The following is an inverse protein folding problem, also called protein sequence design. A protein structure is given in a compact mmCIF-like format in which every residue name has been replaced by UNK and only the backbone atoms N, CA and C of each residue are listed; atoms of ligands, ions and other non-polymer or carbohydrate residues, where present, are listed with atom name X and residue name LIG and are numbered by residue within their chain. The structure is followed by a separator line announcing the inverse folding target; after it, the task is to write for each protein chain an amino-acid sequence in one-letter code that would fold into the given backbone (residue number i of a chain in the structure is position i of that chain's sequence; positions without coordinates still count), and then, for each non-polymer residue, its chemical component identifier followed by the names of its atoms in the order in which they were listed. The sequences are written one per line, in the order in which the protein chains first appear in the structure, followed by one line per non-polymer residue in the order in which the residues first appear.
data_IF_017736312699
#
_entry.id   IF_017736312699
#
_cell.length_a   1.000
_cell.length_b   1.000
_cell.length_c   1.000
_cell.angle_alpha   90.00
_cell.angle_beta   90.00
_cell.angle_gamma   90.00
#
_symmetry.space_group_name_H-M   'P 1'
#
loop_
_entity.id
_entity.type
_entity.pdbx_description
1 polymer ?
#
# COMPACT_ATOMS: atom_id res chain seq x y z
N UNK A 1 -46.00 -8.18 -5.43
CA UNK A 1 -45.05 -7.90 -4.47
C UNK A 1 -43.62 -8.23 -3.98
N UNK A 2 -42.68 -6.90 -4.94
CA UNK A 2 -41.37 -7.85 -5.47
C UNK A 2 -40.60 -7.84 -3.86
N UNK A 3 -39.97 -8.44 -3.47
CA UNK A 3 -39.05 -9.30 -2.78
C UNK A 3 -37.40 -8.55 -3.09
N UNK A 4 -37.70 -7.11 -2.21
CA UNK A 4 -36.19 -6.17 -2.56
C UNK A 4 -35.57 -7.24 -1.58
N UNK A 5 -34.77 -7.88 -2.47
CA UNK A 5 -33.43 -8.26 -2.01
C UNK A 5 -32.49 -7.73 -1.31
N UNK A 6 -32.09 -7.07 -0.03
CA UNK A 6 -31.21 -6.04 0.57
C UNK A 6 -30.27 -7.05 0.50
N UNK A 7 -29.30 -6.94 -0.28
CA UNK A 7 -28.10 -7.27 -0.20
C UNK A 7 -27.36 -6.59 0.39
N UNK A 8 -27.27 -6.87 1.88
CA UNK A 8 -26.69 -5.97 2.62
C UNK A 8 -24.98 -6.84 2.53
N UNK A 9 -24.10 -5.87 2.01
CA UNK A 9 -22.56 -5.70 1.92
C UNK A 9 -22.24 -6.04 3.41
N UNK A 10 -22.43 -6.97 3.60
CA UNK A 10 -21.79 -7.40 4.73
C UNK A 10 -20.57 -6.90 5.13
N UNK A 11 -20.12 -6.01 5.51
CA UNK A 11 -18.51 -4.85 5.81
C UNK A 11 -17.71 -5.93 6.46
N UNK A 12 -16.78 -7.03 5.34
CA UNK A 12 -16.49 -7.63 5.67
C UNK A 12 -14.72 -6.83 6.73
N UNK A 13 -14.19 -7.36 8.03
CA UNK A 13 -13.06 -6.45 8.78
C UNK A 13 -11.75 -6.85 7.48
N UNK A 14 -11.58 -5.53 6.98
CA UNK A 14 -10.32 -4.85 6.59
C UNK A 14 -9.25 -4.62 6.95
N UNK A 15 -7.97 -5.36 6.93
CA UNK A 15 -6.83 -4.60 7.01
C UNK A 15 -6.23 -3.56 6.69
N UNK A 16 -5.78 -2.65 7.80
CA UNK A 16 -4.99 -1.29 6.56
C UNK A 16 -3.62 -1.36 7.63
N UNK A 17 -3.10 -0.63 6.66
CA UNK A 17 -1.82 -0.76 7.36
C UNK A 17 -1.74 1.29 7.96
N UNK A 18 -1.84 1.15 9.15
CA UNK A 18 -0.98 2.34 9.56
C UNK A 18 0.05 3.11 9.50
N UNK A 19 0.10 3.84 8.91
CA UNK A 19 1.39 4.93 8.02
C UNK A 19 1.60 5.12 9.65
N UNK A 20 1.06 6.26 10.47
CA UNK A 20 1.31 7.55 11.11
C UNK A 20 1.54 6.33 12.35
N UNK A 21 1.33 5.31 12.56
CA UNK A 21 1.94 4.19 14.02
C UNK A 21 3.40 4.06 13.43
N UNK A 22 3.85 4.08 12.36
CA UNK A 22 5.18 4.11 12.40
C UNK A 22 5.93 5.30 12.22
N UNK A 23 5.57 6.41 12.06
CA UNK A 23 6.21 7.71 12.46
C UNK A 23 6.12 7.82 14.22
N UNK A 24 5.05 7.89 14.72
CA UNK A 24 4.75 7.79 16.30
C UNK A 24 6.19 6.73 17.11
N UNK A 25 6.07 5.61 16.44
CA UNK A 25 7.04 4.72 17.12
C UNK A 25 8.70 4.96 16.08
N UNK A 26 9.09 6.42 16.17
CA UNK A 26 10.39 6.53 15.24
C UNK A 26 10.86 5.15 13.98
N UNK A 27 10.01 5.05 13.42
CA UNK A 27 9.93 4.28 12.25
C UNK A 27 9.49 4.69 11.03
N UNK A 28 10.56 4.29 9.83
CA UNK A 28 9.90 4.74 8.70
C UNK A 28 9.72 3.48 7.84
N UNK A 29 7.84 3.92 7.29
CA UNK A 29 7.34 2.82 6.34
C UNK A 29 8.13 2.81 4.84
N UNK A 30 8.82 3.87 4.63
CA UNK A 30 9.78 4.38 3.11
C UNK A 30 11.16 3.14 3.45
N UNK A 31 11.19 3.38 4.76
CA UNK A 31 12.61 2.22 4.40
C UNK A 31 12.79 1.26 4.54
N UNK A 32 10.99 0.40 5.21
CA UNK A 32 10.79 -0.84 5.06
C UNK A 32 10.44 -1.08 3.90
N UNK A 33 9.46 -0.02 2.78
CA UNK A 33 8.81 -0.39 1.39
C UNK A 33 10.10 -0.64 0.40
N UNK A 34 11.18 -0.07 0.82
CA UNK A 34 12.49 0.02 -0.29
C UNK A 34 12.86 -1.24 -0.28
N UNK A 35 12.71 -2.14 0.60
CA UNK A 35 13.23 -4.00 0.47
C UNK A 35 12.03 -4.54 -0.93
N UNK A 36 10.74 -3.79 -0.95
CA UNK A 36 10.31 -4.35 -1.81
C UNK A 36 10.33 -3.87 -3.25
N UNK A 37 10.99 -2.70 -3.79
CA UNK A 37 10.83 -2.30 -4.96
C UNK A 37 11.76 -3.68 -5.91
N UNK A 38 12.04 -3.29 -6.96
CA UNK A 38 12.91 -4.05 -7.66
C UNK A 38 13.83 -3.11 -8.29
N UNK A 39 14.82 -3.71 -8.85
CA UNK A 39 16.06 -2.74 -9.09
C UNK A 39 15.78 -1.23 -9.88
N UNK A 40 14.73 -1.89 -10.83
CA UNK A 40 14.40 -0.53 -11.96
C UNK A 40 13.81 0.41 -10.98
N UNK A 41 12.40 -0.09 -10.17
CA UNK A 41 12.14 0.65 -9.58
C UNK A 41 12.80 1.36 -8.22
N UNK A 42 13.58 1.14 -7.58
CA UNK A 42 14.53 1.29 -7.10
C UNK A 42 15.40 2.80 -7.23
N UNK A 43 15.91 2.87 -8.52
CA UNK A 43 16.68 3.49 -9.09
C UNK A 43 15.94 4.51 -9.28
N UNK A 44 14.64 4.55 -9.66
CA UNK A 44 13.58 5.68 -10.05
C UNK A 44 12.95 6.62 -9.35
N UNK A 45 12.75 6.10 -7.88
CA UNK A 45 12.53 6.41 -6.43
C UNK A 45 13.48 7.52 -5.51
N UNK A 46 14.72 6.84 -6.11
CA UNK A 46 15.70 7.72 -5.01
C UNK A 46 15.85 8.74 -5.24
N UNK A 47 14.76 9.54 -6.59
CA UNK A 47 15.64 11.23 -6.83
C UNK A 47 14.22 11.90 -6.43
N UNK A 48 13.55 11.73 -5.61
CA UNK A 48 12.97 12.56 -4.44
C UNK A 48 12.16 12.13 -3.32
N UNK A 49 11.58 13.09 -2.52
CA UNK A 49 10.46 13.33 -1.53
C UNK A 49 9.49 12.21 -2.22
N UNK A 50 9.55 10.97 -1.58
CA UNK A 50 8.62 9.91 -2.61
C UNK A 50 7.59 9.91 -1.21
N UNK A 51 6.14 10.02 -1.40
CA UNK A 51 4.61 9.94 -0.96
C UNK A 51 4.77 8.43 -0.76
N UNK A 52 4.04 7.86 0.80
CA UNK A 52 3.66 6.56 0.70
C UNK A 52 2.49 5.76 -0.16
N UNK A 53 1.92 6.68 -0.92
CA UNK A 53 0.89 6.60 -1.66
C UNK A 53 1.31 5.39 -2.79
N UNK A 54 2.41 6.89 -3.37
CA UNK A 54 2.95 6.64 -4.79
C UNK A 54 4.33 5.54 -4.58
N UNK A 55 4.61 4.83 -3.45
CA UNK A 55 5.59 3.98 -3.18
C UNK A 55 4.66 2.34 -3.12
N UNK A 56 3.38 2.80 -2.57
CA UNK A 56 2.48 1.74 -2.22
C UNK A 56 1.92 1.34 -3.96
N UNK A 57 1.25 2.30 -4.81
CA UNK A 57 1.36 1.82 -5.95
C UNK A 57 2.12 1.80 -6.96
N UNK A 58 3.27 2.04 -6.96
CA UNK A 58 4.34 1.55 -7.74
C UNK A 58 4.86 -0.13 -7.35
N UNK A 59 4.54 -0.36 -5.88
CA UNK A 59 4.77 -1.60 -5.38
C UNK A 59 3.79 -2.07 -6.18
N UNK A 60 2.12 -2.11 -5.87
CA UNK A 60 1.30 -2.91 -6.87
C UNK A 60 1.51 -3.27 -7.99
N UNK A 61 1.47 -1.69 -8.49
CA UNK A 61 1.56 -1.89 -10.33
C UNK A 61 2.83 -2.50 -10.88
N UNK A 62 4.26 -2.56 -10.32
CA UNK A 62 4.83 -3.48 -10.73
C UNK A 62 5.96 -4.12 -9.35
N UNK A 63 6.02 -3.98 -8.57
CA UNK A 63 7.47 -4.51 -7.78
C UNK A 63 6.81 -5.97 -7.34
N UNK A 64 5.57 -6.34 -7.51
CA UNK A 64 4.20 -7.30 -6.93
C UNK A 64 3.58 -8.35 -7.45
N UNK A 65 3.99 -8.06 -8.99
CA UNK A 65 3.67 -8.67 -9.73
C UNK A 65 4.59 -9.93 -10.57
N UNK A 66 5.94 -10.22 -9.65
CA UNK A 66 7.14 -11.29 -9.82
C UNK A 66 8.01 -11.53 -8.84
N UNK A 67 7.11 -12.41 -8.75
CA UNK A 67 7.84 -13.48 -7.16
C UNK A 67 9.29 -13.44 -7.03
#
# INVERSE_FOLDING_TARGET
MDKEDITTDQVSPRWFIDLDWYRQNNRSFLALAQGCLCPECGERLKEGAILAADLLTTIKDCCSKTP
#
